data_IF_056933585086
#
_entry.id   IF_056933585086
#
_cell.length_a   1.000
_cell.length_b   1.000
_cell.length_c   1.000
_cell.angle_alpha   90.00
_cell.angle_beta   90.00
_cell.angle_gamma   90.00
#
_symmetry.space_group_name_H-M   'P 1'
#
loop_
_entity.id
_entity.type
_entity.pdbx_description
1 polymer ?
#
# COMPACT_ATOMS: atom_id res chain seq x y z
N UNK A 1 10.86 22.51 -5.91
CA UNK A 1 10.04 21.25 -6.12
C UNK A 1 9.96 21.06 -4.78
N UNK A 2 8.55 20.58 -4.68
CA UNK A 2 8.08 20.01 -3.21
C UNK A 2 7.98 18.47 -3.77
N UNK A 3 8.13 17.75 -2.58
CA UNK A 3 7.55 16.70 -2.65
C UNK A 3 6.10 16.29 -1.98
N UNK A 4 4.50 15.53 -2.90
CA UNK A 4 3.55 16.15 -2.46
C UNK A 4 2.77 14.47 -2.40
N UNK A 5 2.49 14.22 -1.30
CA UNK A 5 1.98 13.40 -1.54
C UNK A 5 0.23 12.95 -1.44
N UNK A 6 -0.11 12.36 -2.77
CA UNK A 6 -1.82 12.35 -2.66
C UNK A 6 -1.84 10.87 -2.29
N UNK A 7 -2.21 11.12 -1.16
CA UNK A 7 -2.80 9.77 -0.14
C UNK A 7 -2.59 10.38 1.60
N UNK A 8 -4.20 10.34 2.22
CA UNK A 8 -4.41 10.47 3.32
C UNK A 8 -3.97 9.17 4.32
N UNK A 9 -3.55 8.21 3.67
CA UNK A 9 -2.91 6.98 4.89
C UNK A 9 -1.95 7.61 5.69
N UNK A 10 -1.88 7.16 6.58
CA UNK A 10 -0.93 7.58 8.25
C UNK A 10 0.06 6.82 7.78
N UNK A 11 0.39 5.79 7.41
CA UNK A 11 1.55 4.81 7.23
C UNK A 11 1.97 4.98 6.49
N UNK A 12 1.64 5.40 5.35
CA UNK A 12 2.60 6.15 4.32
C UNK A 12 3.01 7.48 4.36
N UNK A 13 2.65 8.10 5.05
CA UNK A 13 2.53 9.52 6.03
C UNK A 13 3.93 8.98 6.71
N UNK A 14 3.90 8.15 7.88
CA UNK A 14 5.33 7.66 8.57
C UNK A 14 6.53 7.14 7.85
N UNK A 15 6.09 6.63 6.42
CA UNK A 15 7.24 5.80 5.87
C UNK A 15 7.85 6.87 4.81
N UNK A 16 7.87 8.28 4.58
CA UNK A 16 8.37 9.24 3.92
C UNK A 16 9.01 10.09 4.98
N UNK A 17 8.25 10.01 6.50
CA UNK A 17 9.06 10.64 7.34
C UNK A 17 10.30 9.99 8.15
N UNK A 18 10.23 8.89 8.06
CA UNK A 18 11.33 7.72 8.53
C UNK A 18 12.08 7.52 7.52
N UNK A 19 11.58 7.82 6.28
CA UNK A 19 13.14 8.25 5.22
C UNK A 19 13.29 9.79 5.11
N UNK A 20 13.09 10.49 6.25
CA UNK A 20 14.08 11.69 6.29
C UNK A 20 13.08 12.34 5.10
N UNK A 21 12.28 12.42 4.39
CA UNK A 21 11.73 13.31 3.14
C UNK A 21 10.96 14.10 3.36
N UNK A 22 11.10 15.47 3.83
CA UNK A 22 10.29 16.28 3.87
C UNK A 22 8.95 16.61 2.79
N UNK A 23 7.43 16.63 2.90
CA UNK A 23 6.50 16.23 1.87
C UNK A 23 5.22 17.23 2.38
N UNK A 24 4.51 17.62 1.20
CA UNK A 24 2.98 18.10 1.93
C UNK A 24 2.09 16.94 1.46
N UNK A 25 0.83 16.98 1.67
CA UNK A 25 -0.61 16.18 1.40
C UNK A 25 -1.19 16.88 0.94
N UNK A 26 -1.96 16.33 -0.14
CA UNK A 26 -2.71 16.99 -1.62
C UNK A 26 -3.15 15.97 -2.05
N UNK A 27 -4.57 15.80 -1.63
CA UNK A 27 -5.59 14.43 -2.32
C UNK A 27 -6.76 14.85 -3.08
N UNK A 28 -7.03 14.26 -4.11
CA UNK A 28 -8.10 14.34 -4.68
C UNK A 28 -8.97 13.04 -4.49
N UNK A 29 -10.25 13.24 -4.43
CA UNK A 29 -11.32 12.05 -4.47
C UNK A 29 -11.29 11.99 -5.71
N UNK A 30 -10.66 10.60 -5.94
CA UNK A 30 -11.46 9.73 -7.31
C UNK A 30 -12.21 8.81 -7.49
N UNK A 31 -12.99 8.12 -8.33
CA UNK A 31 -13.55 6.95 -8.10
C UNK A 31 -12.51 6.38 -8.54
N UNK A 32 -12.16 5.20 -8.01
CA UNK A 32 -10.94 4.51 -7.69
C UNK A 32 -11.97 2.97 -8.95
N UNK A 33 -11.26 2.92 -10.13
CA UNK A 33 -11.44 2.09 -11.03
C UNK A 33 -10.56 1.41 -11.73
N UNK A 34 -10.06 0.01 -11.35
CA UNK A 34 -9.15 -0.60 -10.94
C UNK A 34 -9.01 -1.33 -12.44
N UNK A 35 -7.86 -1.10 -13.34
CA UNK A 35 -7.65 -1.20 -15.05
C UNK A 35 -6.58 -2.52 -14.98
N UNK A 36 -6.74 -3.14 -15.53
CA UNK A 36 -6.11 -4.16 -15.64
C UNK A 36 -6.54 -5.75 -15.34
N UNK A 37 -5.69 -7.00 -15.58
CA UNK A 37 -6.00 -8.26 -15.37
C UNK A 37 -5.52 -8.53 -14.37
N UNK A 38 -4.08 -8.07 -14.01
CA UNK A 38 -3.18 -8.36 -12.84
C UNK A 38 -3.76 -7.99 -11.42
N UNK A 39 -3.26 -8.07 -10.17
CA UNK A 39 -2.87 -7.76 -8.87
C UNK A 39 -1.94 -6.11 -9.06
N UNK A 40 -0.95 -6.26 -9.92
CA UNK A 40 0.20 -5.55 -10.16
C UNK A 40 -0.67 -4.64 -10.93
N UNK A 41 -1.19 -4.99 -12.66
CA UNK A 41 -1.82 -3.73 -12.89
C UNK A 41 -2.55 -3.14 -12.32
N UNK A 42 -3.68 -3.71 -11.33
CA UNK A 42 -4.80 -2.95 -10.94
C UNK A 42 -4.20 -1.87 -9.64
N UNK A 43 -3.30 -2.15 -8.80
CA UNK A 43 -2.59 -1.08 -8.31
C UNK A 43 -1.96 -0.48 -8.33
N UNK A 44 -1.23 -0.26 -9.99
CA UNK A 44 -0.35 0.57 -10.61
C UNK A 44 -1.72 1.60 -11.35
N UNK A 45 -2.95 1.25 -11.59
CA UNK A 45 -3.42 1.99 -12.34
C UNK A 45 -4.61 2.83 -11.74
N UNK A 46 -4.52 1.84 -10.01
CA UNK A 46 -5.21 2.71 -9.16
C UNK A 46 -4.60 4.36 -8.46
N UNK A 47 -2.97 3.40 -8.03
CA UNK A 47 -2.01 4.66 -8.12
C UNK A 47 -1.90 5.80 -9.09
N UNK A 48 -2.07 5.48 -10.28
CA UNK A 48 -2.18 6.53 -11.20
C UNK A 48 -3.06 7.97 -11.23
N UNK A 49 -4.53 7.00 -10.92
CA UNK A 49 -5.98 7.42 -10.96
C UNK A 49 -5.41 8.66 -9.41
N UNK A 50 -4.99 8.30 -8.42
CA UNK A 50 -4.24 9.00 -7.24
C UNK A 50 -3.18 9.78 -7.68
N UNK A 51 -2.36 9.69 -8.28
CA UNK A 51 -1.23 10.84 -8.72
C UNK A 51 -1.67 12.09 -9.43
N UNK A 52 -1.94 11.32 -10.67
CA UNK A 52 -2.56 12.40 -12.08
C UNK A 52 -3.13 13.82 -11.92
N UNK A 53 -4.30 13.65 -11.07
CA UNK A 53 -5.20 14.77 -10.48
C UNK A 53 -4.41 15.78 -9.86
N UNK A 54 -3.98 15.38 -8.74
CA UNK A 54 -2.81 16.32 -7.98
C UNK A 54 -1.42 16.73 -8.83
N UNK A 55 -0.81 15.80 -9.78
CA UNK A 55 0.02 16.10 -10.64
C UNK A 55 -0.46 17.63 -11.23
N UNK A 56 -1.21 17.51 -12.16
CA UNK A 56 -1.95 18.39 -12.88
C UNK A 56 -2.30 19.74 -12.54
N UNK A 57 -2.86 19.89 -11.08
CA UNK A 57 -2.61 21.46 -10.22
C UNK A 57 -1.43 21.65 -9.66
N UNK A 58 -0.21 20.93 -9.60
CA UNK A 58 1.14 20.63 -9.21
C UNK A 58 2.45 20.64 -10.27
N UNK A 59 2.03 21.28 -11.12
CA UNK A 59 2.83 20.85 -12.19
C UNK A 59 4.74 20.92 -11.55
N UNK A 60 5.23 21.65 -11.02
CA UNK A 60 6.31 22.40 -10.20
C UNK A 60 6.77 21.04 -9.30
N UNK A 61 5.83 20.41 -9.01
CA UNK A 61 6.08 19.09 -7.87
C UNK A 61 6.40 17.96 -8.08
N UNK A 62 6.90 17.28 -6.96
CA UNK A 62 7.28 15.90 -7.17
C UNK A 62 5.78 15.02 -6.62
N UNK A 63 4.80 14.48 -7.29
CA UNK A 63 3.44 14.01 -6.61
C UNK A 63 3.87 12.51 -6.95
N UNK A 64 3.15 11.85 -5.06
CA UNK A 64 3.51 10.59 -4.99
C UNK A 64 2.46 9.77 -5.11
N UNK A 65 1.44 9.12 -5.96
CA UNK A 65 0.25 8.26 -5.30
C UNK A 65 0.40 6.58 -5.48
N UNK A 66 0.18 5.96 -4.70
CA UNK A 66 -0.19 4.55 -4.16
C UNK A 66 -0.92 3.92 -3.84
N UNK A 67 -1.34 2.48 -3.69
CA UNK A 67 -2.39 2.23 -3.59
C UNK A 67 -1.95 0.32 -3.47
N UNK A 68 -2.46 -0.03 -2.49
CA UNK A 68 -2.22 -1.41 -1.92
C UNK A 68 -3.26 -2.49 -1.86
N UNK A 69 -3.05 -3.44 -2.44
CA UNK A 69 -3.83 -4.70 -1.81
C UNK A 69 -3.42 -6.25 -1.74
N UNK A 70 -3.82 -6.84 -0.71
CA UNK A 70 -3.68 -8.23 -0.38
C UNK A 70 -4.26 -9.39 -1.69
N UNK A 71 -3.26 -10.30 -2.12
CA UNK A 71 -4.08 -11.03 -3.20
C UNK A 71 -3.68 -12.54 -2.68
N UNK A 72 -4.55 -13.70 -2.55
CA UNK A 72 -4.43 -15.11 -1.76
C UNK A 72 -5.67 -15.79 -3.19
N UNK A 73 -4.79 -16.66 -3.71
CA UNK A 73 -5.50 -17.95 -4.42
C UNK A 73 -6.36 -16.92 -6.29
N UNK A 74 -5.05 -15.64 -6.59
CA UNK A 74 -5.61 -15.23 -7.81
C UNK A 74 -6.22 -13.52 -7.19
N UNK A 75 -7.22 -13.99 -6.15
CA UNK A 75 -8.32 -13.49 -5.47
C UNK A 75 -7.88 -11.90 -5.28
N UNK A 76 -8.34 -10.50 -4.84
CA UNK A 76 -7.76 -9.37 -4.47
C UNK A 76 -8.59 -9.60 -3.44
N UNK A 77 -8.20 -8.86 -2.05
CA UNK A 77 -8.91 -8.81 -1.03
C UNK A 77 -8.82 -7.80 -0.73
N UNK A 78 -9.73 -6.87 -0.42
CA UNK A 78 -10.09 -5.35 -0.28
C UNK A 78 -10.10 -5.24 1.40
N UNK A 79 -10.58 -3.58 1.59
CA UNK A 79 -10.50 -3.88 3.09
C UNK A 79 -12.26 -3.99 3.64
N UNK A 80 -11.86 -5.40 4.74
CA UNK A 80 -13.59 -5.63 5.40
C UNK A 80 -14.40 -4.82 5.35
N UNK A 81 -15.81 -4.71 4.48
CA UNK A 81 -17.02 -4.67 4.95
C UNK A 81 -17.53 -4.29 6.71
N UNK A 82 -17.34 -5.36 7.23
CA UNK A 82 -17.73 -5.33 8.40
C UNK A 82 -16.57 -6.54 9.54
N UNK A 83 -16.82 -6.89 10.63
CA UNK A 83 -16.26 -7.83 11.55
C UNK A 83 -16.56 -8.92 11.16
N UNK A 84 -17.58 -9.35 10.38
CA UNK A 84 -17.47 -10.87 9.93
C UNK A 84 -16.77 -11.22 8.66
N UNK A 85 -17.33 -10.17 7.86
CA UNK A 85 -16.23 -10.29 6.46
C UNK A 85 -14.61 -10.25 6.84
N UNK A 86 -14.02 -9.70 7.91
CA UNK A 86 -12.80 -9.33 8.38
C UNK A 86 -12.23 -10.96 8.94
N UNK A 87 -12.96 -11.26 9.74
CA UNK A 87 -12.78 -13.41 9.97
C UNK A 87 -12.45 -14.15 9.34
N UNK A 88 -13.56 -13.68 8.26
CA UNK A 88 -13.28 -14.45 6.77
C UNK A 88 -12.10 -13.99 6.23
N UNK A 89 -12.01 -12.84 6.07
CA UNK A 89 -10.48 -12.95 5.21
C UNK A 89 -9.58 -13.45 5.96
N UNK A 90 -9.33 -13.00 7.23
CA UNK A 90 -8.20 -13.75 8.25
C UNK A 90 -7.94 -15.26 8.26
N UNK A 91 -9.10 -16.28 8.20
CA UNK A 91 -9.26 -17.65 8.07
C UNK A 91 -9.06 -17.91 6.67
N UNK A 92 -9.02 -17.07 5.96
CA UNK A 92 -8.83 -17.38 4.38
C UNK A 92 -7.17 -16.92 4.39
N UNK A 93 -6.41 -16.14 5.04
CA UNK A 93 -5.06 -16.21 5.55
C UNK A 93 -4.32 -16.95 6.03
N UNK A 94 -5.05 -17.44 7.01
CA UNK A 94 -4.52 -18.60 8.23
C UNK A 94 -3.51 -19.57 7.52
N UNK A 95 -2.61 -19.83 8.06
CA UNK A 95 -1.58 -20.87 7.45
C UNK A 95 -1.02 -21.14 6.34
N UNK A 96 -1.36 -19.95 5.56
CA UNK A 96 -0.66 -19.54 4.39
C UNK A 96 -0.23 -18.30 3.73
N UNK A 97 1.05 -18.65 2.37
CA UNK A 97 1.26 -17.60 2.04
C UNK A 97 0.40 -16.77 1.67
N UNK A 98 0.10 -15.63 1.03
CA UNK A 98 -0.28 -14.50 0.28
C UNK A 98 0.81 -13.42 -0.01
N UNK A 99 0.24 -12.79 -1.24
CA UNK A 99 0.79 -11.62 -1.74
C UNK A 99 0.19 -10.27 -1.62
N UNK A 100 1.38 -9.17 -0.83
CA UNK A 100 0.60 -7.67 -0.56
C UNK A 100 1.19 -7.02 -2.22
N UNK A 101 1.03 -6.71 -2.62
CA UNK A 101 1.15 -5.89 -3.57
C UNK A 101 1.00 -4.10 -3.86
N UNK A 102 1.85 -3.28 -3.71
CA UNK A 102 1.87 -1.95 -3.78
C UNK A 102 2.12 -1.36 -5.09
N UNK A 103 1.35 -0.69 -5.52
CA UNK A 103 1.40 0.14 -7.12
C UNK A 103 1.97 1.30 -6.48
N UNK A 104 2.72 1.92 -7.20
CA UNK A 104 3.35 3.70 -6.73
C UNK A 104 3.20 4.62 -8.35
N UNK A 105 2.69 5.92 -8.47
CA UNK A 105 2.77 6.18 -9.41
C UNK A 105 3.96 7.78 -9.01
N UNK A 106 4.56 7.80 -9.25
CA UNK A 106 5.83 9.39 -9.41
C UNK A 106 5.22 10.14 -10.53
N UNK A 107 5.38 11.39 -10.31
CA UNK A 107 5.23 12.40 -11.49
C UNK A 107 5.55 13.50 -10.83
N UNK A 108 6.76 14.01 -12.05
CA UNK A 108 7.57 15.28 -12.21
C UNK A 108 8.24 15.75 -13.15
N UNK A 109 8.21 16.92 -13.22
CA UNK A 109 8.70 17.63 -14.58
C UNK A 109 7.80 17.33 -16.31
N UNK A 110 7.00 16.97 -15.75
CA UNK A 110 6.12 16.22 -17.05
C UNK A 110 6.24 14.88 -17.31
N UNK A 111 7.48 14.16 -16.30
CA UNK A 111 7.57 12.80 -16.50
C UNK A 111 7.33 11.61 -15.40
N UNK A 112 6.39 11.11 -15.84
CA UNK A 112 5.28 9.99 -14.96
C UNK A 112 6.69 8.32 -15.03
N UNK A 113 6.51 8.01 -13.65
CA UNK A 113 6.80 6.63 -13.60
C UNK A 113 5.92 5.89 -12.61
N UNK A 114 5.82 4.66 -13.29
CA UNK A 114 4.66 3.86 -12.66
C UNK A 114 5.28 2.05 -12.02
N UNK A 115 5.08 2.28 -11.25
CA UNK A 115 5.82 0.97 -10.82
C UNK A 115 5.00 0.02 -9.94
N UNK A 116 5.31 -1.59 -9.77
CA UNK A 116 4.33 -2.59 -8.46
C UNK A 116 5.94 -3.31 -7.53
N UNK A 117 5.32 -3.26 -6.63
CA UNK A 117 6.00 -4.06 -5.36
C UNK A 117 5.67 -5.05 -5.29
N UNK A 118 5.87 -6.53 -5.23
CA UNK A 118 5.49 -7.60 -4.72
C UNK A 118 5.66 -8.21 -3.37
N UNK A 119 5.13 -8.12 -2.26
CA UNK A 119 6.02 -9.06 -1.20
C UNK A 119 4.91 -10.31 -0.60
N UNK A 120 5.95 -11.68 -0.35
CA UNK A 120 4.93 -12.52 0.14
C UNK A 120 5.03 -12.53 1.73
N UNK A 121 4.29 -12.87 2.01
CA UNK A 121 3.52 -12.78 3.82
C UNK A 121 2.70 -14.42 4.09
N UNK A 122 3.67 -14.73 4.57
CA UNK A 122 3.22 -16.29 5.31
C UNK A 122 2.79 -16.07 7.04
N UNK A 123 1.42 -16.14 7.10
CA UNK A 123 0.76 -16.49 8.57
C UNK A 123 0.76 -17.63 9.06
N UNK A 124 1.11 -17.49 10.65
CA UNK A 124 1.03 -18.83 11.40
C UNK A 124 -0.53 -19.39 11.17
N UNK A 125 -0.76 -20.94 11.11
CA UNK A 125 -2.41 -20.91 11.61
C UNK A 125 -2.90 -20.51 13.04
N UNK A 126 -3.91 -19.65 12.92
CA UNK A 126 -4.35 -18.69 13.84
C UNK A 126 -5.90 -20.05 14.37
N UNK A 127 -6.22 -19.74 15.03
CA UNK A 127 -7.33 -20.45 15.92
C UNK A 127 -8.10 -19.39 16.23
N UNK A 128 -9.60 -19.69 15.73
CA UNK A 128 -10.69 -18.67 15.70
C UNK A 128 -10.66 -17.55 16.95
N UNK A 129 -10.40 -18.46 17.94
CA UNK A 129 -10.04 -17.17 19.18
C UNK A 129 -9.01 -15.97 18.93
N UNK A 130 -7.77 -16.52 18.35
CA UNK A 130 -6.79 -15.18 17.70
C UNK A 130 -7.36 -14.57 16.66
N UNK A 131 -8.23 -14.83 15.84
CA UNK A 131 -8.91 -14.15 14.69
C UNK A 131 -10.06 -13.11 15.06
N UNK A 132 -10.61 -13.40 16.24
CA UNK A 132 -11.20 -13.00 16.85
C UNK A 132 -11.08 -12.09 17.56
N UNK A 133 -10.14 -12.28 18.42
CA UNK A 133 -9.81 -11.54 19.92
C UNK A 133 -8.71 -10.00 18.73
N UNK A 134 -8.61 -10.11 18.00
CA UNK A 134 -7.49 -9.24 16.88
C UNK A 134 -8.88 -8.59 16.02
N UNK A 135 -9.90 -9.14 15.47
CA UNK A 135 -10.64 -8.32 15.38
C UNK A 135 -11.59 -7.33 16.13
N UNK A 136 -11.69 -7.84 16.69
CA UNK A 136 -12.16 -6.80 18.58
C UNK A 136 -11.43 -5.34 18.74
N UNK A 137 -10.29 -5.57 18.36
CA UNK A 137 -9.35 -4.69 18.19
C UNK A 137 -9.58 -3.31 17.44
N UNK A 138 -10.42 -3.67 16.75
CA UNK A 138 -10.78 -2.96 15.24
C UNK A 138 -9.59 -2.65 14.12
N UNK A 139 -8.44 -2.72 14.81
CA UNK A 139 -7.71 -2.43 13.64
C UNK A 139 -7.17 -3.25 12.58
N UNK A 140 -8.05 -4.36 11.83
CA UNK A 140 -7.94 -4.81 10.55
C UNK A 140 -8.83 -4.03 9.67
N UNK A 141 -9.98 -2.98 10.45
CA UNK A 141 -10.78 -2.42 9.62
C UNK A 141 -10.40 -1.48 8.41
N UNK A 142 -9.49 -0.96 8.53
CA UNK A 142 -8.91 0.04 7.69
C UNK A 142 -8.04 -0.53 6.70
N UNK A 143 -7.84 -2.06 6.44
CA UNK A 143 -6.49 -2.83 5.86
C UNK A 143 -7.19 -3.23 5.27
N UNK A 144 -6.31 -3.61 3.80
CA UNK A 144 -6.55 -4.59 2.57
C UNK A 144 -6.08 -6.47 3.44
N UNK A 145 -6.96 -7.17 3.19
CA UNK A 145 -6.63 -8.36 4.00
C UNK A 145 -7.19 -8.46 5.26
N UNK A 146 -7.93 -7.49 5.92
CA UNK A 146 -8.06 -6.94 7.09
C UNK A 146 -7.11 -7.25 8.13
N UNK A 147 -5.89 -6.93 7.71
CA UNK A 147 -4.70 -6.98 8.90
C UNK A 147 -3.63 -5.70 8.35
N UNK A 148 -3.04 -5.58 9.76
CA UNK A 148 -1.49 -4.99 9.31
C UNK A 148 -0.02 -5.51 9.86
N UNK A 149 0.75 -5.38 9.17
CA UNK A 149 1.99 -6.37 9.85
C UNK A 149 2.02 -5.34 10.98
N UNK A 150 2.15 -4.13 10.84
CA UNK A 150 2.56 -3.26 12.24
C UNK A 150 1.47 -3.12 12.88
N UNK A 151 1.64 -3.01 14.52
CA UNK A 151 0.96 -2.97 15.34
C UNK A 151 0.33 -4.33 16.17
N UNK A 152 -1.09 -4.60 16.42
CA UNK A 152 -1.44 -6.03 16.94
C UNK A 152 -1.15 -7.33 15.54
N UNK A 153 -1.45 -7.34 14.91
CA UNK A 153 -1.42 -8.30 13.70
C UNK A 153 0.00 -8.73 13.37
N UNK A 154 0.94 -7.79 13.61
CA UNK A 154 2.61 -8.42 13.72
C UNK A 154 2.53 -9.69 14.27
N UNK A 155 1.78 -10.14 14.98
CA UNK A 155 1.51 -11.91 15.91
C UNK A 155 0.81 -12.71 15.18
N UNK A 156 0.16 -12.12 14.10
CA UNK A 156 -0.38 -13.49 13.02
C UNK A 156 0.56 -13.56 11.59
N UNK A 157 1.58 -12.94 11.88
CA UNK A 157 2.67 -13.43 10.50
C UNK A 157 4.11 -14.17 10.95
N UNK A 158 4.40 -15.33 10.80
CA UNK A 158 5.19 -16.19 10.61
C UNK A 158 6.66 -15.64 9.81
N UNK A 159 6.14 -15.07 8.77
CA UNK A 159 7.38 -14.34 7.84
C UNK A 159 7.06 -13.49 6.47
N UNK A 160 7.99 -13.14 6.21
CA UNK A 160 7.55 -12.61 4.74
C UNK A 160 9.05 -12.64 4.18
N UNK A 161 8.55 -12.81 2.54
CA UNK A 161 9.75 -12.50 1.48
C UNK A 161 9.43 -11.48 0.78
N UNK A 162 10.33 -10.67 0.60
CA UNK A 162 10.88 -8.89 -0.10
C UNK A 162 10.44 -7.77 0.72
N UNK A 163 9.85 -6.95 0.52
CA UNK A 163 10.13 -5.36 1.23
C UNK A 163 9.20 -5.28 2.29
N UNK A 164 9.97 -5.29 3.45
CA UNK A 164 8.54 -5.22 4.67
C UNK A 164 7.74 -3.56 4.37
N UNK A 165 8.57 -2.87 4.12
CA UNK A 165 8.03 -1.34 3.74
C UNK A 165 7.07 -1.48 2.69
N UNK A 166 6.83 -2.44 2.02
CA UNK A 166 5.94 -2.50 0.94
C UNK A 166 4.66 -3.18 1.63
N UNK A 167 4.72 -3.90 2.56
CA UNK A 167 3.64 -4.91 3.22
C UNK A 167 2.75 -3.53 4.14
N UNK A 168 3.95 -2.36 4.32
CA UNK A 168 3.07 -1.43 5.56
C UNK A 168 1.94 -0.44 4.39
N UNK A 169 2.73 -0.37 3.22
CA UNK A 169 1.74 0.40 1.91
C UNK A 169 2.46 1.26 1.33
N UNK A 170 4.12 1.15 1.30
CA UNK A 170 5.12 2.08 0.49
C UNK A 170 6.21 1.48 0.54
N UNK A 171 7.03 0.87 -0.66
CA UNK A 171 7.95 0.51 -0.93
C UNK A 171 9.02 1.18 -0.62
N UNK A 172 9.61 2.29 0.40
CA UNK A 172 9.75 3.63 0.41
C UNK A 172 10.99 3.69 -0.15
N UNK A 173 12.10 2.06 -0.35
CA UNK A 173 13.54 2.24 -0.14
C UNK A 173 13.73 2.57 -2.29
N UNK A 174 12.24 1.93 -2.78
CA UNK A 174 12.87 2.07 -4.03
C UNK A 174 12.08 3.61 -4.54
N UNK A 175 11.02 4.05 -3.58
CA UNK A 175 10.15 5.51 -4.03
C UNK A 175 11.56 6.32 -4.18
N UNK A 176 12.36 6.68 -3.13
CA UNK A 176 13.58 7.63 -2.62
C UNK A 176 14.40 7.41 -3.56
N UNK A 177 14.79 6.39 -4.34
CA UNK A 177 15.46 5.75 -5.99
C UNK A 177 15.27 6.38 -6.99
N UNK A 178 13.52 6.44 -7.45
CA UNK A 178 12.70 6.23 -8.07
C UNK A 178 12.68 8.15 -8.07
N UNK A 179 12.42 8.64 -7.09
CA UNK A 179 12.11 10.32 -7.11
C UNK A 179 13.58 10.98 -7.46
N UNK A 180 14.92 10.24 -6.75
CA UNK A 180 15.90 11.07 -7.28
C UNK A 180 16.54 10.80 -9.33
N UNK A 181 15.89 9.50 -9.72
CA UNK A 181 15.96 9.03 -10.82
C UNK A 181 15.13 10.44 -11.86
N UNK A 182 13.97 10.60 -11.57
CA UNK A 182 12.92 11.63 -12.46
C UNK A 182 13.28 13.27 -12.21
N UNK A 183 13.82 13.78 -10.90
CA UNK A 183 14.23 14.55 -10.05
C UNK A 183 15.61 15.23 -10.71
N UNK A 184 16.68 13.60 -11.02
CA UNK A 184 17.86 14.55 -11.57
C UNK A 184 18.58 14.90 -10.22
N UNK A 185 17.80 14.90 -8.94
CA UNK A 185 18.74 15.26 -8.15
C UNK A 185 19.88 13.86 -7.69
N UNK A 186 21.12 14.59 -8.00
CA UNK A 186 22.33 13.89 -7.99
C UNK A 186 22.84 13.99 -5.92
N UNK A 187 23.61 12.32 -5.99
CA UNK A 187 24.08 12.31 -4.53
C UNK A 187 24.98 13.15 -3.56
#
# INVERSE_FOLDING_TARGET
MKIVLASSSPRRKELLQTAGIDFEIDVEGVDEVPQGDTPEEKVCSIAAQKCRPVAARRPNDCVIGADTVVSVDGDILGKPHDRQDAENMLRRLSGREHTVYTGVCISAHGKETVFSEATKVKFFDLTDKEIADYVLSGEPMDKAGAYGIQGLGCTLVEGIGGDYFNVVGLPVARVVREIKKITGAKK
#
